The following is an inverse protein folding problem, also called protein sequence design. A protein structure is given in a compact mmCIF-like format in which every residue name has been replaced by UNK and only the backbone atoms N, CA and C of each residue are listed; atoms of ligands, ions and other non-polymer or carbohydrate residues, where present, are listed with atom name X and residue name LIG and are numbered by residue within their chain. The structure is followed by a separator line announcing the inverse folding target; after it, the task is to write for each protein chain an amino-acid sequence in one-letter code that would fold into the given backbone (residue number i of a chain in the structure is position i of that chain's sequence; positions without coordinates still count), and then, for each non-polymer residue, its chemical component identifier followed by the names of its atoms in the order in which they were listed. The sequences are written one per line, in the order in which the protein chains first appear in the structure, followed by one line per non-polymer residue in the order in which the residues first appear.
data_IF_269006446848
#
_entry.id   IF_269006446848
#
_cell.length_a   1.000
_cell.length_b   1.000
_cell.length_c   1.000
_cell.angle_alpha   90.00
_cell.angle_beta   90.00
_cell.angle_gamma   90.00
#
_symmetry.space_group_name_H-M   'P 1'
#
loop_
_entity.id
_entity.type
_entity.pdbx_description
1 polymer ?
#
# COMPACT_ATOMS: atom_id res chain seq x y z
N UNK A 1 -6.21 -19.37 -3.96
CA UNK A 1 -5.45 -19.47 -5.31
C UNK A 1 -5.31 -18.37 -6.18
N UNK A 2 -4.39 -18.14 -7.12
CA UNK A 2 -4.25 -16.92 -7.94
C UNK A 2 -5.68 -16.58 -8.73
N UNK A 3 -6.06 -15.24 -8.87
CA UNK A 3 -6.93 -14.85 -9.26
C UNK A 3 -7.26 -15.46 -10.43
N UNK A 4 -8.44 -16.15 -11.22
CA UNK A 4 -8.97 -16.10 -12.79
C UNK A 4 -10.69 -16.40 -12.44
N UNK A 5 -11.41 -15.49 -13.75
CA UNK A 5 -12.60 -15.89 -13.77
C UNK A 5 -13.28 -17.24 -13.80
N UNK A 6 -12.80 -18.22 -14.01
CA UNK A 6 -12.60 -19.45 -14.19
C UNK A 6 -12.70 -20.13 -12.99
N UNK A 7 -12.36 -20.13 -12.08
CA UNK A 7 -11.98 -20.41 -10.79
C UNK A 7 -13.10 -19.78 -10.15
N UNK A 8 -13.24 -18.36 -10.33
CA UNK A 8 -14.61 -17.37 -9.41
C UNK A 8 -15.56 -18.11 -9.93
N UNK A 9 -16.19 -18.49 -10.76
CA UNK A 9 -17.20 -19.18 -11.44
C UNK A 9 -17.49 -20.33 -11.09
N UNK A 10 -16.81 -21.13 -10.44
CA UNK A 10 -16.47 -22.51 -10.67
C UNK A 10 -16.60 -22.37 -8.61
N UNK A 11 -15.75 -21.87 -8.05
CA UNK A 11 -15.43 -21.61 -6.40
C UNK A 11 -16.09 -20.67 -5.57
N UNK A 12 -16.13 -19.51 -6.37
CA UNK A 12 -16.24 -17.98 -5.68
C UNK A 12 -15.09 -17.83 -4.95
N UNK A 13 -15.33 -16.98 -4.52
CA UNK A 13 -14.27 -15.65 -3.98
C UNK A 13 -13.86 -16.35 -2.59
N UNK A 14 -12.25 -16.95 -2.38
CA UNK A 14 -11.97 -17.43 -1.31
C UNK A 14 -12.41 -16.89 0.04
N UNK A 15 -12.83 -17.24 0.82
CA UNK A 15 -12.99 -16.94 2.41
C UNK A 15 -12.29 -16.13 2.94
N UNK A 16 -11.10 -16.16 2.55
CA UNK A 16 -9.28 -15.22 2.98
C UNK A 16 -9.56 -13.75 2.79
N UNK A 17 -10.20 -13.58 1.18
CA UNK A 17 -10.43 -12.14 0.61
C UNK A 17 -11.58 -11.16 1.30
N UNK A 18 -12.60 -12.19 1.98
CA UNK A 18 -13.35 -11.53 1.89
C UNK A 18 -13.24 -11.08 4.07
N UNK A 19 -12.36 -12.13 4.83
CA UNK A 19 -11.74 -11.73 6.10
C UNK A 19 -10.72 -10.53 6.06
N UNK A 20 -9.83 -10.01 4.38
CA UNK A 20 -9.09 -8.76 4.70
C UNK A 20 -10.15 -7.80 4.25
N UNK A 21 -11.25 -7.74 3.93
CA UNK A 21 -12.18 -6.64 3.27
C UNK A 21 -12.67 -6.58 4.70
N UNK A 22 -12.98 -7.23 5.60
CA UNK A 22 -13.67 -6.91 6.91
C UNK A 22 -12.74 -6.42 7.45
N UNK A 23 -11.45 -6.61 7.37
CA UNK A 23 -10.37 -6.10 8.60
C UNK A 23 -10.03 -4.80 7.77
N UNK A 24 -10.22 -4.51 6.68
CA UNK A 24 -9.68 -3.15 5.60
C UNK A 24 -11.31 -2.00 6.25
N UNK A 25 -12.40 -2.64 5.96
CA UNK A 25 -13.56 -1.88 6.69
C UNK A 25 -13.47 -1.82 8.16
N UNK A 26 -12.83 -2.10 8.92
CA UNK A 26 -13.17 -2.26 10.59
C UNK A 26 -11.72 -0.93 11.10
N UNK A 27 -10.93 -0.95 9.93
CA UNK A 27 -9.83 0.11 9.97
C UNK A 27 -10.13 1.67 9.76
N UNK A 28 -9.50 2.77 10.73
CA UNK A 28 -9.72 4.03 10.22
C UNK A 28 -9.08 4.89 9.36
N UNK A 29 -7.86 4.01 9.14
CA UNK A 29 -7.18 4.48 8.01
C UNK A 29 -5.98 3.05 7.57
N UNK A 30 -5.13 3.45 6.54
CA UNK A 30 -4.39 2.52 5.90
C UNK A 30 -3.67 2.62 5.57
N UNK A 31 -2.37 1.51 6.32
CA UNK A 31 -0.95 1.98 5.83
C UNK A 31 -0.22 0.82 5.10
N UNK A 32 0.44 1.31 3.89
CA UNK A 32 0.94 -0.10 3.23
C UNK A 32 1.95 0.01 2.29
N UNK A 33 2.84 -0.40 2.70
CA UNK A 33 4.41 -0.93 2.46
C UNK A 33 5.13 -1.36 1.41
N UNK A 34 5.36 -1.33 0.16
CA UNK A 34 5.12 -1.88 -1.20
C UNK A 34 6.51 -2.38 -1.58
N UNK A 35 5.92 -4.09 -1.39
CA UNK A 35 7.80 -4.35 -2.11
C UNK A 35 7.84 -4.36 -3.35
N UNK A 36 8.69 -3.90 -3.89
CA UNK A 36 8.77 -3.81 -5.66
C UNK A 36 9.15 -5.23 -6.05
N UNK A 37 8.98 -6.18 -6.96
CA UNK A 37 9.11 -6.79 -7.86
C UNK A 37 9.35 -6.81 -9.56
N UNK A 38 10.60 -6.47 -10.17
CA UNK A 38 10.13 -6.57 -11.75
C UNK A 38 9.76 -5.37 -11.23
N UNK A 39 10.25 -4.11 -10.60
CA UNK A 39 9.24 -2.48 -11.21
C UNK A 39 8.00 -2.60 -10.82
N UNK A 40 7.61 -3.53 -10.42
CA UNK A 40 5.70 -3.60 -10.42
C UNK A 40 5.47 -4.33 -8.73
N UNK A 41 4.10 -4.20 -8.71
CA UNK A 41 3.43 -5.09 -7.36
C UNK A 41 4.18 -6.41 -7.60
N UNK A 42 4.45 -7.35 -5.98
CA UNK A 42 4.50 -8.03 -5.70
C UNK A 42 3.28 -9.11 -6.45
N UNK A 43 4.14 -9.94 -6.42
CA UNK A 43 2.73 -11.11 -7.15
C UNK A 43 1.20 -11.38 -6.09
N UNK A 44 2.01 -11.81 -4.95
CA UNK A 44 0.97 -11.68 -3.51
C UNK A 44 0.29 -10.44 -3.69
N UNK A 45 0.33 -9.10 -3.55
CA UNK A 45 -0.58 -8.19 -3.43
C UNK A 45 -1.00 -7.84 -4.93
N UNK A 46 -0.40 -8.02 -5.83
CA UNK A 46 -1.59 -8.21 -7.29
C UNK A 46 -2.68 -9.15 -6.81
N UNK A 47 -2.22 -10.25 -6.53
CA UNK A 47 -3.37 -11.10 -6.46
C UNK A 47 -4.61 -11.28 -5.07
N UNK A 48 -4.07 -10.50 -4.29
CA UNK A 48 -5.15 -10.29 -3.28
C UNK A 48 -6.41 -9.29 -3.31
N UNK A 49 -5.38 -8.27 -4.06
CA UNK A 49 -5.64 -6.93 -4.48
C UNK A 49 -7.02 -7.40 -6.04
N UNK A 50 -6.29 -8.01 -6.77
CA UNK A 50 -7.80 -8.86 -7.69
C UNK A 50 -8.95 -9.52 -6.84
N UNK A 51 -8.40 -10.31 -6.26
CA UNK A 51 -10.09 -10.62 -5.47
C UNK A 51 -10.22 -9.72 -4.42
N UNK A 52 -10.03 -9.08 -3.86
CA UNK A 52 -10.97 -7.75 -3.03
C UNK A 52 -11.45 -7.14 -4.01
N UNK A 53 -11.33 -6.71 -5.18
CA UNK A 53 -11.77 -6.26 -6.32
C UNK A 53 -13.04 -6.18 -6.93
N UNK A 54 -13.07 -7.71 -6.60
CA UNK A 54 -14.60 -8.80 -6.78
C UNK A 54 -15.39 -8.71 -5.73
N UNK A 55 -15.36 -8.33 -4.91
CA UNK A 55 -16.12 -8.52 -3.75
C UNK A 55 -16.72 -7.07 -3.87
N UNK A 56 -16.15 -5.56 -3.90
CA UNK A 56 -16.92 -4.28 -3.49
C UNK A 56 -15.72 -3.30 -4.84
N UNK A 57 -16.58 -2.20 -5.30
CA UNK A 57 -16.23 -1.60 -6.40
C UNK A 57 -14.94 -0.27 -5.31
N UNK A 58 -15.80 -0.16 -4.29
CA UNK A 58 -14.85 0.78 -3.76
C UNK A 58 -14.04 0.14 -2.38
N UNK A 59 -12.88 -0.32 -2.90
CA UNK A 59 -11.56 -1.38 -2.71
C UNK A 59 -11.19 -1.04 -1.10
N UNK A 60 -10.91 0.22 -0.77
CA UNK A 60 -10.19 0.79 0.40
C UNK A 60 -11.36 1.70 1.59
N UNK A 61 -12.66 1.08 0.64
CA UNK A 61 -13.60 2.02 1.96
C UNK A 61 -13.81 3.36 2.00
N UNK A 62 -13.11 4.33 0.91
CA UNK A 62 -12.43 5.89 0.95
C UNK A 62 -11.71 5.98 2.18
N UNK A 63 -11.04 5.14 2.71
CA UNK A 63 -10.36 5.29 4.12
C UNK A 63 -9.27 6.07 4.01
N UNK A 64 -8.61 7.22 4.59
CA UNK A 64 -7.38 7.31 4.55
C UNK A 64 -6.39 6.77 4.49
N UNK A 65 -4.98 6.83 3.60
CA UNK A 65 -4.51 5.65 3.45
C UNK A 65 -2.87 6.83 3.25
N UNK A 66 -1.86 5.93 3.38
CA UNK A 66 -0.38 6.48 3.27
C UNK A 66 0.30 4.95 2.50
N UNK A 67 0.68 5.16 1.67
CA UNK A 67 1.61 4.81 0.99
C UNK A 67 3.07 5.00 0.91
N UNK A 68 4.02 3.76 1.45
CA UNK A 68 5.34 3.70 1.30
C UNK A 68 5.70 2.49 0.37
N UNK A 69 7.42 2.42 0.45
CA UNK A 69 7.97 1.77 -0.25
C UNK A 69 9.99 2.41 0.21
N UNK A 70 10.17 1.05 0.18
CA UNK A 70 11.80 1.21 0.06
C UNK A 70 12.40 0.15 -0.42
N UNK A 71 13.57 0.36 -0.83
CA UNK A 71 14.76 -0.62 -0.88
C UNK A 71 16.28 -0.09 -0.90
N UNK A 72 16.77 -1.49 -1.04
CA UNK A 72 18.57 -1.11 -0.72
C UNK A 72 18.88 -0.22 -2.37
N UNK A 73 18.16 -0.25 -3.32
CA UNK A 73 18.65 0.36 -4.59
C UNK A 73 18.28 2.26 -4.03
N UNK A 74 19.03 2.77 -5.23
CA UNK A 74 18.78 4.67 -4.60
C UNK A 74 17.31 4.92 -5.03
N UNK A 75 16.66 4.23 -5.98
CA UNK A 75 15.48 4.41 -6.12
C UNK A 75 14.26 3.91 -5.12
N UNK A 76 14.53 3.43 -4.50
CA UNK A 76 13.88 3.10 -2.80
C UNK A 76 12.51 2.70 -3.59
N UNK A 77 12.14 1.36 -4.16
CA UNK A 77 11.21 1.40 -4.99
C UNK A 77 10.06 1.97 -5.94
N UNK A 78 10.52 3.55 -5.54
CA UNK A 78 9.68 4.00 -6.34
C UNK A 78 8.74 3.82 -7.18
N UNK A 79 8.90 3.43 -8.30
CA UNK A 79 8.32 2.88 -9.32
C UNK A 79 6.64 2.46 -9.06
N UNK A 80 7.22 0.88 -8.41
CA UNK A 80 5.76 0.17 -7.46
C UNK A 80 4.48 1.50 -6.48
N UNK A 81 5.59 2.24 -5.88
CA UNK A 81 4.90 3.23 -5.37
C UNK A 81 4.23 4.26 -6.52
N UNK A 82 5.00 4.95 -7.37
CA UNK A 82 3.71 5.50 -7.82
C UNK A 82 2.77 5.02 -9.06
N UNK A 83 3.22 3.69 -9.09
CA UNK A 83 2.08 2.66 -9.84
C UNK A 83 1.15 2.72 -9.03
N UNK A 84 1.36 2.48 -7.85
CA UNK A 84 0.17 2.23 -6.31
C UNK A 84 -0.72 3.54 -6.05
N UNK A 85 0.03 4.69 -5.83
CA UNK A 85 -0.28 5.90 -6.10
C UNK A 85 -1.47 6.08 -7.56
N UNK A 86 -1.08 6.15 -8.48
CA UNK A 86 -2.05 6.29 -9.37
C UNK A 86 -2.92 5.70 -9.36
N UNK A 87 -3.05 4.33 -9.22
CA UNK A 87 -4.46 3.10 -9.37
C UNK A 87 -5.03 3.61 -8.01
N UNK A 88 -4.48 4.02 -6.63
CA UNK A 88 -4.87 4.12 -5.90
C UNK A 88 -6.06 5.35 -5.09
N UNK A 89 -5.38 6.12 -5.50
CA UNK A 89 -5.55 7.47 -5.10
C UNK A 89 -7.33 8.14 -6.06
N UNK A 90 -7.21 7.39 -7.05
CA UNK A 90 -8.63 7.61 -8.28
C UNK A 90 -9.66 7.30 -7.43
N UNK A 91 -10.45 8.03 -7.17
CA UNK A 91 -11.89 8.18 -6.75
C UNK A 91 -11.70 7.99 -5.27
N UNK A 92 -10.67 8.09 -4.39
CA UNK A 92 -10.51 8.78 -3.10
C UNK A 92 -10.44 10.04 -2.56
N UNK A 93 -11.71 10.31 -1.81
CA UNK A 93 -11.75 11.59 -1.49
C UNK A 93 -10.73 12.41 -0.46
N UNK A 94 -10.00 11.65 0.00
CA UNK A 94 -8.74 11.99 0.84
C UNK A 94 -7.46 12.06 0.09
N UNK A 95 -6.57 13.30 0.32
CA UNK A 95 -5.37 12.97 -0.40
C UNK A 95 -4.62 11.86 0.25
N UNK A 96 -3.70 11.01 -0.76
CA UNK A 96 -2.98 10.29 -0.37
C UNK A 96 -1.03 10.81 -0.30
N UNK A 97 -1.06 10.40 0.73
CA UNK A 97 0.78 10.97 0.66
C UNK A 97 1.55 9.71 0.53
N UNK A 98 2.24 9.74 0.28
CA UNK A 98 3.03 8.88 -0.01
C UNK A 98 5.17 8.87 0.31
N UNK A 99 5.90 8.16 0.36
CA UNK A 99 7.07 8.12 1.05
C UNK A 99 7.27 7.10 0.24
N UNK A 100 8.84 7.25 -0.43
CA UNK A 100 9.77 6.62 -0.48
C UNK A 100 11.02 6.59 0.04
N UNK A 101 12.04 5.48 1.10
CA UNK A 101 13.41 5.31 1.41
C UNK A 101 13.96 4.21 0.67
N UNK A 102 15.00 5.79 -0.04
CA UNK A 102 15.95 5.09 -0.68
C UNK A 102 17.36 4.54 0.08
N UNK A 103 18.62 3.41 -0.66
CA UNK A 103 19.03 2.79 0.11
C UNK A 103 18.91 2.59 1.55
N UNK A 104 17.99 1.19 1.94
CA UNK A 104 17.26 1.28 3.02
C UNK A 104 18.59 1.11 4.27
N UNK A 105 19.30 0.23 3.59
CA UNK A 105 20.50 -0.36 5.07
C UNK A 105 21.50 1.15 5.40
N UNK A 106 21.92 2.18 4.49
CA UNK A 106 22.41 3.37 5.28
C UNK A 106 21.58 4.25 5.57
N UNK A 107 20.11 4.14 5.53
CA UNK A 107 19.19 5.25 6.22
C UNK A 107 18.42 4.84 7.02
N UNK A 108 18.77 3.10 7.29
CA UNK A 108 17.68 2.49 8.69
C UNK A 108 18.12 1.79 9.71
N UNK A 109 18.08 2.34 10.74
CA UNK A 109 18.31 1.21 11.82
C UNK A 109 17.37 0.95 12.71
N UNK A 110 17.05 -0.28 13.05
CA UNK A 110 16.01 -1.25 13.48
C UNK A 110 15.91 -0.26 15.21
N UNK A 111 16.37 0.33 15.83
CA UNK A 111 16.21 0.78 16.78
C UNK A 111 16.15 2.25 16.82
N UNK A 112 16.51 2.93 15.93
CA UNK A 112 16.58 5.03 15.59
C UNK A 112 15.69 4.91 14.67
N UNK A 113 14.96 4.34 13.63
CA UNK A 113 14.14 4.29 12.39
C UNK A 113 14.96 4.81 11.24
N UNK A 114 14.55 6.24 10.66
CA UNK A 114 15.32 6.70 9.82
C UNK A 114 16.89 7.89 10.44
N UNK A 115 17.50 7.14 10.13
CA UNK A 115 18.80 7.78 10.03
C UNK A 115 19.41 9.24 9.12
N UNK A 116 18.85 9.36 8.24
CA UNK A 116 18.90 10.49 7.10
C UNK A 116 17.48 11.45 7.92
N UNK A 117 18.33 12.97 8.19
CA UNK A 117 17.70 13.48 8.89
C UNK A 117 16.61 14.40 8.07
N UNK A 118 17.31 14.36 6.64
CA UNK A 118 16.02 14.99 5.58
C UNK A 118 14.70 13.57 5.06
N UNK A 119 15.86 12.60 4.77
CA UNK A 119 14.35 11.48 4.97
C UNK A 119 13.49 11.37 5.76
N UNK A 120 14.04 11.53 6.68
CA UNK A 120 13.27 11.52 8.28
C UNK A 120 12.16 12.90 8.60
N UNK A 121 12.76 13.88 8.03
CA UNK A 121 11.71 15.12 8.01
C UNK A 121 10.33 14.80 6.59
N UNK A 122 11.20 14.30 5.43
CA UNK A 122 9.70 14.14 4.48
C UNK A 122 9.01 12.43 4.69
N UNK A 123 9.24 11.69 5.37
CA UNK A 123 8.39 10.40 6.21
C UNK A 123 7.61 11.49 7.38
N UNK A 124 8.62 12.30 8.30
CA UNK A 124 7.33 12.38 9.21
C UNK A 124 5.87 13.77 8.34
N UNK A 125 6.24 14.46 7.49
CA UNK A 125 5.49 15.00 7.33
C UNK A 125 4.30 14.36 6.37
N UNK A 126 4.57 13.21 5.78
CA UNK A 126 3.71 12.18 4.87
C UNK A 126 2.98 11.67 5.72
N UNK A 127 3.66 11.32 6.95
CA UNK A 127 2.63 10.93 8.08
C UNK A 127 1.76 11.55 8.98
N UNK A 128 2.06 12.88 9.00
CA UNK A 128 1.79 13.85 9.58
C UNK A 128 0.13 14.29 8.96
N UNK A 129 0.33 14.01 7.45
CA UNK A 129 -0.70 14.61 6.23
C UNK A 129 -2.20 13.00 6.28
N UNK A 130 -1.28 12.20 6.74
CA UNK A 130 -2.36 10.92 6.96
C UNK A 130 -2.69 10.79 7.99
N UNK A 131 -2.24 11.60 9.62
CA UNK A 131 -2.87 11.52 10.42
C UNK A 131 -3.90 12.63 10.86
N UNK A 132 -3.90 13.76 9.86
CA UNK A 132 -4.40 14.73 9.57
C UNK A 132 -5.94 14.80 8.87
N UNK A 133 -6.11 13.38 7.88
CA UNK A 133 -7.37 12.57 6.99
C UNK A 133 -7.94 11.74 8.45
N UNK A 134 -7.39 11.15 9.26
CA UNK A 134 -8.09 9.84 10.15
C UNK A 134 -8.92 10.67 11.03
N UNK A 135 -8.96 11.99 11.44
CA UNK A 135 -9.55 13.45 12.31
C UNK A 135 -11.17 13.74 11.68
#
# INVERSE_FOLDING_TARGET
PIYSIDYENDKGIPGKAFKFKEIIKSADGIIISFAEHNSVYTAAFKNIFDWISRIEKIVWYNKPMLLLSTSDGSRGAKTVLEIAYKRISRGNPHSIPTFSLPNFDDNFEINKGITNSKLNKEFKKSLELFILNLS
#
